data_IF_157746841224
#
_entry.id   IF_157746841224
#
_cell.length_a   1.000
_cell.length_b   1.000
_cell.length_c   1.000
_cell.angle_alpha   90.00
_cell.angle_beta   90.00
_cell.angle_gamma   90.00
#
_symmetry.space_group_name_H-M   'P 1'
#
loop_
_entity.id
_entity.type
_entity.pdbx_description
1 polymer ?
#
# COMPACT_ATOMS: atom_id res chain seq x y z
N UNK A 1 -36.40 -33.47 -11.55
CA UNK A 1 -34.82 -33.10 -11.84
C UNK A 1 -35.33 -31.65 -13.06
N UNK A 2 -36.43 -31.52 -13.63
CA UNK A 2 -36.46 -30.07 -14.39
C UNK A 2 -36.72 -28.86 -13.43
N UNK A 3 -37.99 -29.13 -12.42
CA UNK A 3 -38.13 -27.91 -11.25
C UNK A 3 -37.11 -27.57 -10.61
N UNK A 4 -36.07 -28.69 -10.21
CA UNK A 4 -35.10 -27.95 -9.51
C UNK A 4 -34.04 -27.18 -10.60
N UNK A 5 -33.72 -27.77 -11.57
CA UNK A 5 -33.32 -26.30 -12.88
C UNK A 5 -33.80 -24.90 -12.93
N UNK A 6 -35.36 -24.98 -13.22
CA UNK A 6 -35.77 -23.61 -13.35
C UNK A 6 -35.71 -23.15 -11.94
N UNK A 7 -35.97 -23.35 -10.56
CA UNK A 7 -35.19 -22.24 -9.59
C UNK A 7 -34.18 -22.19 -9.06
N UNK A 8 -33.01 -23.03 -9.68
CA UNK A 8 -32.01 -22.54 -9.88
C UNK A 8 -31.52 -21.35 -11.00
N UNK A 9 -32.25 -21.16 -11.91
CA UNK A 9 -32.04 -20.59 -13.31
C UNK A 9 -32.67 -19.03 -12.26
N UNK A 10 -33.61 -19.06 -11.63
CA UNK A 10 -34.71 -18.38 -10.85
C UNK A 10 -33.78 -17.51 -10.52
N UNK A 11 -33.41 -18.30 -9.52
CA UNK A 11 -32.64 -17.81 -8.24
C UNK A 11 -31.28 -16.92 -8.39
N UNK A 12 -30.66 -17.87 -9.58
CA UNK A 12 -29.36 -16.83 -10.54
C UNK A 12 -29.65 -15.65 -10.94
N UNK A 13 -30.67 -15.76 -11.29
CA UNK A 13 -30.93 -14.46 -12.54
C UNK A 13 -31.60 -13.71 -11.18
N UNK A 14 -32.62 -13.77 -10.47
CA UNK A 14 -32.30 -12.43 -9.85
C UNK A 14 -30.88 -12.00 -8.41
N UNK A 15 -30.23 -12.67 -8.38
CA UNK A 15 -29.04 -12.73 -7.65
C UNK A 15 -27.93 -11.78 -8.56
N UNK A 16 -28.16 -12.38 -10.06
CA UNK A 16 -27.17 -11.17 -11.06
C UNK A 16 -28.31 -9.95 -11.15
N UNK A 17 -29.24 -9.86 -11.04
CA UNK A 17 -30.00 -8.49 -11.46
C UNK A 17 -29.20 -7.56 -9.86
N UNK A 18 -29.51 -8.36 -8.89
CA UNK A 18 -29.14 -7.43 -8.13
C UNK A 18 -27.67 -7.13 -7.41
N UNK A 19 -26.89 -7.98 -7.64
CA UNK A 19 -25.53 -7.90 -8.70
C UNK A 19 -24.95 -6.22 -9.36
N UNK A 20 -25.84 -6.58 -10.40
CA UNK A 20 -25.80 -5.42 -11.48
C UNK A 20 -26.27 -4.21 -10.90
N UNK A 21 -27.52 -4.09 -10.42
CA UNK A 21 -27.91 -2.86 -9.80
C UNK A 21 -26.79 -2.37 -8.99
N UNK A 22 -26.39 -2.97 -8.27
CA UNK A 22 -25.34 -2.86 -7.15
C UNK A 22 -23.87 -2.34 -7.36
N UNK A 23 -24.02 -2.93 -8.79
CA UNK A 23 -22.68 -2.59 -9.39
C UNK A 23 -22.70 -1.08 -10.18
N UNK A 24 -23.99 -1.05 -10.79
CA UNK A 24 -24.31 0.11 -11.71
C UNK A 24 -24.16 1.38 -10.42
N UNK A 25 -25.19 1.22 -8.72
CA UNK A 25 -25.04 2.28 -8.93
C UNK A 25 -23.53 2.73 -7.60
N UNK A 26 -22.71 1.74 -7.89
CA UNK A 26 -21.73 1.43 -7.14
C UNK A 26 -20.44 2.72 -8.29
N UNK A 27 -20.77 1.95 -9.79
CA UNK A 27 -20.29 2.92 -10.68
C UNK A 27 -20.72 4.47 -10.98
N UNK A 28 -21.76 5.06 -10.15
CA UNK A 28 -22.32 6.19 -10.26
C UNK A 28 -21.78 6.67 -9.16
N UNK A 29 -21.64 5.91 -7.92
CA UNK A 29 -21.92 6.31 -6.94
C UNK A 29 -19.77 7.27 -7.01
N UNK A 30 -18.84 6.07 -7.72
CA UNK A 30 -17.77 6.49 -7.78
C UNK A 30 -16.92 7.22 -8.86
N UNK A 31 -18.17 7.58 -10.12
CA UNK A 31 -18.14 9.01 -10.84
C UNK A 31 -18.50 10.07 -10.55
N UNK A 32 -19.51 9.96 -9.11
CA UNK A 32 -19.93 10.75 -8.87
C UNK A 32 -18.36 11.44 -7.74
N UNK A 33 -18.13 10.75 -7.34
CA UNK A 33 -16.82 10.97 -6.74
C UNK A 33 -15.58 11.45 -7.19
N UNK A 34 -15.06 11.04 -8.06
CA UNK A 34 -14.64 11.04 -9.09
C UNK A 34 -14.36 12.83 -9.75
N UNK A 35 -15.71 12.92 -9.86
CA UNK A 35 -16.15 13.93 -10.86
C UNK A 35 -16.33 15.35 -9.74
N UNK A 36 -17.55 14.94 -8.59
CA UNK A 36 -18.18 15.99 -8.41
C UNK A 36 -17.27 16.84 -7.12
N UNK A 37 -15.82 16.18 -6.58
CA UNK A 37 -15.28 16.51 -5.34
C UNK A 37 -13.73 17.68 -6.43
N UNK A 38 -14.44 18.44 -7.50
CA UNK A 38 -13.11 19.67 -7.71
C UNK A 38 -13.66 20.93 -6.91
N UNK A 39 -14.82 20.93 -6.27
CA UNK A 39 -14.88 21.88 -5.32
C UNK A 39 -14.15 22.71 -4.07
N UNK A 40 -13.54 23.29 -4.47
CA UNK A 40 -12.93 24.55 -3.27
C UNK A 40 -11.66 23.55 -2.44
N UNK A 41 -11.00 22.70 -3.10
CA UNK A 41 -9.42 22.32 -2.30
C UNK A 41 -8.51 23.39 -3.02
N UNK A 42 -7.94 24.43 -2.26
CA UNK A 42 -7.09 25.49 -2.81
C UNK A 42 -5.73 25.11 -2.23
N UNK A 43 -4.96 23.85 -3.20
CA UNK A 43 -4.03 23.59 -3.20
C UNK A 43 -2.61 24.61 -2.55
N UNK A 44 -3.10 25.62 -3.67
CA UNK A 44 -1.86 26.92 -3.35
C UNK A 44 -2.22 27.47 -1.69
N UNK A 45 -2.59 26.60 -0.72
CA UNK A 45 -2.96 26.85 0.61
C UNK A 45 -1.47 26.21 0.77
N UNK A 46 -1.08 24.99 0.78
CA UNK A 46 -0.28 24.25 1.49
C UNK A 46 1.31 24.79 1.35
N UNK A 47 2.43 25.02 1.89
CA UNK A 47 3.64 24.90 2.41
C UNK A 47 4.19 24.33 2.03
N UNK A 48 4.78 23.78 1.36
CA UNK A 48 5.71 22.72 0.87
C UNK A 48 7.08 23.17 1.73
N UNK A 49 8.03 22.27 2.37
CA UNK A 49 9.29 22.49 2.98
C UNK A 49 10.18 21.84 2.68
N UNK A 50 10.21 22.10 1.43
CA UNK A 50 11.20 21.42 -0.03
C UNK A 50 12.70 22.18 0.40
N UNK A 51 13.17 23.47 0.63
CA UNK A 51 14.20 24.09 0.28
C UNK A 51 14.76 24.68 1.82
N UNK A 52 15.96 24.46 1.82
CA UNK A 52 16.75 25.44 3.06
C UNK A 52 17.13 24.55 3.97
N UNK A 53 17.07 23.28 3.49
CA UNK A 53 17.60 21.95 4.70
C UNK A 53 19.19 22.13 4.79
N UNK A 54 19.17 21.42 6.21
CA UNK A 54 20.63 20.75 6.33
C UNK A 54 20.28 19.59 6.54
N UNK A 55 21.21 18.49 6.16
CA UNK A 55 20.73 16.71 6.15
C UNK A 55 21.94 16.65 7.15
N UNK A 56 22.02 15.97 7.56
CA UNK A 56 23.08 14.90 7.78
C UNK A 56 22.91 13.13 8.02
N UNK A 57 23.96 12.99 7.50
CA UNK A 57 23.58 11.28 7.09
C UNK A 57 24.74 10.84 7.14
N UNK A 58 25.46 9.87 8.05
CA UNK A 58 26.73 8.93 7.97
C UNK A 58 27.79 9.72 8.10
N UNK A 59 27.77 10.82 9.18
CA UNK A 59 28.80 11.84 9.86
C UNK A 59 29.24 12.79 8.49
N UNK A 60 28.50 12.61 7.21
CA UNK A 60 28.18 13.54 6.34
C UNK A 60 27.08 15.27 6.66
N UNK A 61 27.32 16.12 6.45
CA UNK A 61 26.42 17.18 6.65
C UNK A 61 26.39 18.39 5.04
N UNK A 62 25.41 18.06 4.95
CA UNK A 62 24.84 18.67 3.49
C UNK A 62 23.43 20.02 3.87
N UNK A 63 24.38 21.63 3.29
CA UNK A 63 23.29 22.34 3.47
C UNK A 63 23.03 23.22 2.30
N UNK A 64 21.68 23.33 2.87
CA UNK A 64 21.42 24.13 1.91
C UNK A 64 20.09 23.43 0.56
N UNK A 65 19.82 21.92 1.26
CA UNK A 65 19.27 20.93 0.26
C UNK A 65 17.77 21.31 0.16
N UNK A 66 17.34 21.14 -1.34
CA UNK A 66 15.94 20.65 -1.56
C UNK A 66 15.69 19.36 -1.77
N UNK A 67 15.26 19.06 -0.52
CA UNK A 67 14.70 17.30 -0.90
C UNK A 67 13.92 17.03 -1.75
N UNK A 68 13.37 17.51 -2.58
CA UNK A 68 12.59 16.92 -3.73
C UNK A 68 13.92 16.47 -4.28
N UNK A 69 14.91 16.95 -5.10
CA UNK A 69 15.82 16.75 -5.81
C UNK A 69 17.42 15.70 -5.31
N UNK A 70 17.20 15.90 -3.73
CA UNK A 70 18.33 15.48 -2.56
C UNK A 70 17.87 13.83 -2.57
N UNK A 71 19.29 13.10 -2.65
CA UNK A 71 19.13 12.03 -2.80
C UNK A 71 20.15 11.20 -1.93
N UNK A 72 20.08 9.98 -0.91
CA UNK A 72 21.16 9.89 -0.31
C UNK A 72 22.10 9.25 -1.13
N UNK A 73 23.19 8.96 -0.65
CA UNK A 73 24.45 8.17 -1.59
C UNK A 73 23.80 6.83 -1.08
N UNK A 74 23.25 6.22 -0.57
CA UNK A 74 23.01 4.82 0.02
C UNK A 74 21.52 4.48 0.06
N UNK A 75 20.59 3.46 0.06
CA UNK A 75 19.33 2.89 0.14
C UNK A 75 19.68 2.56 2.16
N UNK A 76 18.56 3.42 3.20
CA UNK A 76 19.22 3.48 4.20
C UNK A 76 18.90 1.47 4.80
N UNK A 77 19.62 1.82 5.42
CA UNK A 77 19.85 0.59 6.35
C UNK A 77 19.06 0.28 7.88
N UNK A 78 18.89 -1.08 8.52
CA UNK A 78 18.24 -0.90 9.61
C UNK A 78 18.77 -0.40 10.51
N UNK A 79 18.67 0.33 11.41
CA UNK A 79 19.41 1.29 12.04
C UNK A 79 19.94 2.52 12.08
N UNK A 80 20.31 3.02 9.93
CA UNK A 80 20.85 4.12 9.84
C UNK A 80 19.98 5.48 10.32
N UNK A 81 20.59 6.71 10.52
CA UNK A 81 19.85 7.83 11.28
C UNK A 81 20.08 8.59 10.18
N UNK A 82 18.97 9.50 9.42
CA UNK A 82 18.95 10.83 9.32
C UNK A 82 18.45 11.80 9.90
N UNK A 83 19.27 12.94 10.21
CA UNK A 83 18.48 14.21 10.58
C UNK A 83 18.69 15.34 9.80
N UNK A 84 17.48 15.77 9.71
CA UNK A 84 16.87 17.05 9.11
C UNK A 84 16.97 18.33 10.05
N UNK A 85 17.28 19.58 9.04
CA UNK A 85 16.90 20.76 9.90
C UNK A 85 16.82 21.89 9.12
N UNK A 86 15.56 22.82 9.45
CA UNK A 86 15.34 23.85 8.91
C UNK A 86 14.57 24.49 9.92
N UNK A 87 14.07 25.45 9.15
CA UNK A 87 13.11 26.68 10.04
C UNK A 87 11.43 26.95 9.77
N UNK A 88 10.83 26.93 10.52
CA UNK A 88 9.66 26.62 10.25
C UNK A 88 8.89 27.62 9.62
N UNK A 89 8.30 28.15 8.49
CA UNK A 89 8.02 29.32 7.71
C UNK A 89 7.48 30.96 8.54
N UNK A 90 8.33 31.64 9.01
CA UNK A 90 7.61 32.59 9.70
C UNK A 90 5.77 33.03 9.05
N UNK A 91 5.84 33.02 7.63
CA UNK A 91 4.44 33.62 7.60
C UNK A 91 3.53 32.21 7.09
N UNK A 92 2.55 31.92 7.86
CA UNK A 92 1.63 31.26 7.18
C UNK A 92 0.17 31.16 8.06
N UNK A 93 -0.84 31.23 7.46
CA UNK A 93 -2.14 31.70 7.90
C UNK A 93 -2.94 30.41 8.25
N UNK A 94 -2.66 29.68 9.35
CA UNK A 94 -3.58 28.25 9.83
C UNK A 94 -3.38 28.29 10.90
N UNK A 95 -5.13 28.04 11.40
CA UNK A 95 -5.48 28.34 13.01
C UNK A 95 -5.25 26.59 13.79
N UNK A 96 -4.89 25.50 12.88
CA UNK A 96 -4.51 24.11 13.68
C UNK A 96 -2.87 23.97 12.28
N UNK A 97 -2.45 24.55 12.48
CA UNK A 97 -1.73 24.05 11.76
C UNK A 97 -0.57 22.90 11.79
N UNK A 98 -0.34 22.09 11.31
CA UNK A 98 0.43 20.72 10.99
C UNK A 98 1.45 20.77 10.32
N UNK A 99 2.46 19.69 10.32
CA UNK A 99 3.32 19.30 9.58
C UNK A 99 3.21 18.15 9.21
N UNK A 100 3.05 17.57 8.21
CA UNK A 100 2.96 16.24 7.39
C UNK A 100 4.19 16.03 7.26
N UNK A 101 4.56 14.47 7.72
CA UNK A 101 6.14 14.13 7.30
C UNK A 101 5.46 12.37 7.40
N UNK A 102 6.03 12.65 5.56
CA UNK A 102 5.77 10.51 5.20
C UNK A 102 6.82 9.94 5.65
N UNK A 103 6.80 8.88 6.11
CA UNK A 103 7.86 7.77 6.19
C UNK A 103 7.77 6.27 5.75
N UNK A 104 8.81 5.78 5.84
CA UNK A 104 8.67 3.96 5.10
C UNK A 104 9.73 3.12 6.29
N UNK A 105 8.74 2.38 7.02
CA UNK A 105 9.09 1.48 8.23
C UNK A 105 10.43 2.41 9.10
N UNK A 106 9.98 3.32 9.44
CA UNK A 106 10.74 4.44 10.51
C UNK A 106 10.66 4.79 11.79
N UNK A 107 11.14 4.80 12.91
CA UNK A 107 10.91 5.44 13.89
C UNK A 107 10.97 6.90 13.38
N UNK A 108 10.28 7.71 13.50
CA UNK A 108 10.28 9.96 13.39
C UNK A 108 10.42 10.40 14.90
N UNK A 109 11.69 10.96 15.13
CA UNK A 109 11.21 11.85 16.69
C UNK A 109 11.48 13.55 15.74
N UNK A 110 10.41 14.79 16.50
CA UNK A 110 10.71 16.03 16.04
C UNK A 110 10.46 16.90 17.09
N UNK A 111 11.58 17.21 16.92
CA UNK A 111 11.59 18.63 17.92
C UNK A 111 11.63 19.98 17.60
N UNK A 112 11.19 20.63 17.89
CA UNK A 112 11.07 22.38 17.56
C UNK A 112 11.62 23.02 18.93
N UNK A 113 12.66 23.81 18.89
CA UNK A 113 13.35 24.89 19.17
C UNK A 113 14.02 24.08 20.41
N UNK A 114 14.30 22.51 19.78
CA UNK A 114 15.23 21.74 21.19
C UNK A 114 14.12 20.98 21.68
N UNK A 115 12.83 21.62 21.85
CA UNK A 115 11.69 20.32 22.40
C UNK A 115 11.52 19.90 21.92
N UNK A 116 11.40 17.89 22.45
CA UNK A 116 10.68 16.95 21.82
C UNK A 116 9.12 17.53 21.58
N UNK A 117 8.55 17.70 20.39
CA UNK A 117 7.17 17.44 19.80
C UNK A 117 6.22 16.73 19.83
N UNK A 118 6.87 15.51 19.55
CA UNK A 118 6.43 14.11 18.71
C UNK A 118 7.58 13.10 18.35
N UNK A 119 7.57 11.94 18.95
CA UNK A 119 7.90 10.79 18.37
C UNK A 119 6.79 9.83 18.25
N UNK A 120 7.76 8.54 17.62
CA UNK A 120 6.50 7.41 16.97
C UNK A 120 7.66 6.15 16.50
N UNK A 121 7.02 4.81 17.10
CA UNK A 121 7.76 3.88 17.08
C UNK A 121 9.29 3.40 17.94
N UNK A 122 9.77 3.97 18.79
CA UNK A 122 10.88 3.64 19.41
C UNK A 122 10.33 2.47 20.18
N UNK A 123 9.23 2.35 20.73
CA UNK A 123 9.26 0.61 21.54
C UNK A 123 8.52 0.03 20.87
N UNK A 124 8.12 -0.04 19.95
CA UNK A 124 8.09 -0.94 18.75
C UNK A 124 9.42 -1.63 18.07
N UNK A 125 10.27 -0.60 17.65
CA UNK A 125 11.86 -0.94 17.49
C UNK A 125 12.44 -1.41 18.59
N UNK A 126 12.81 -0.75 19.69
CA UNK A 126 13.18 -1.42 20.68
C UNK A 126 12.87 -3.39 20.75
N UNK A 127 11.47 -3.55 20.68
CA UNK A 127 10.86 -4.59 21.05
C UNK A 127 11.14 -5.85 19.64
N UNK A 128 12.04 -5.09 18.67
CA UNK A 128 12.14 -5.74 17.30
C UNK A 128 10.99 -5.64 16.95
N UNK A 129 9.98 -5.01 16.78
CA UNK A 129 8.42 -5.39 15.83
C UNK A 129 8.05 -4.28 14.98
N UNK A 130 7.66 -4.86 13.97
CA UNK A 130 7.05 -4.06 12.78
C UNK A 130 6.99 -2.66 12.93
N UNK A 131 7.55 -1.49 12.39
CA UNK A 131 7.53 -0.16 12.61
C UNK A 131 5.86 0.46 11.71
N UNK A 132 6.22 -0.11 11.03
CA UNK A 132 4.91 0.52 9.70
C UNK A 132 5.79 1.49 8.84
N UNK A 133 4.68 2.27 7.79
CA UNK A 133 4.92 3.04 7.04
C UNK A 133 3.47 4.05 6.81
N UNK A 134 3.87 5.07 6.72
CA UNK A 134 2.57 6.00 6.91
C UNK A 134 2.61 7.84 6.97
N UNK A 135 2.02 8.28 6.89
CA UNK A 135 2.29 9.82 7.34
C UNK A 135 1.47 10.20 8.74
N UNK A 136 2.38 11.07 9.00
CA UNK A 136 2.97 11.48 10.61
C UNK A 136 2.04 12.89 10.24
N UNK A 137 1.29 13.47 11.18
CA UNK A 137 0.68 14.66 11.15
C UNK A 137 1.25 14.83 12.83
N UNK A 138 2.25 16.24 12.67
CA UNK A 138 2.88 17.07 13.52
C UNK A 138 2.03 18.06 14.12
N UNK A 139 1.47 18.64 15.46
CA UNK A 139 0.64 19.67 15.47
C UNK A 139 2.00 20.48 16.12
N UNK A 140 1.77 21.94 15.35
CA UNK A 140 2.73 23.09 15.49
C UNK A 140 1.67 24.33 16.26
N UNK A 141 2.44 24.88 16.80
CA UNK A 141 2.16 26.23 17.25
C UNK A 141 1.92 27.35 16.26
N UNK A 142 1.26 28.34 16.11
CA UNK A 142 1.62 29.50 14.95
C UNK A 142 2.78 30.41 16.16
N UNK A 143 2.75 30.61 17.64
CA UNK A 143 4.04 30.72 18.04
C UNK A 143 5.35 30.02 17.63
N UNK A 144 5.48 28.81 16.95
CA UNK A 144 6.66 28.37 16.73
C UNK A 144 6.83 28.94 15.13
N UNK A 145 6.34 29.68 14.37
CA UNK A 145 6.87 30.17 13.37
C UNK A 145 8.60 30.85 13.34
N UNK A 146 8.95 30.59 12.31
CA UNK A 146 10.57 31.14 12.51
C UNK A 146 11.51 30.22 13.43
N UNK A 147 10.79 29.00 14.10
CA UNK A 147 11.67 28.26 15.06
C UNK A 147 12.18 27.01 14.21
N UNK A 148 13.59 26.95 14.54
CA UNK A 148 14.12 25.77 14.03
C UNK A 148 13.12 24.11 14.52
N UNK A 149 13.20 23.34 13.56
CA UNK A 149 12.39 22.36 13.58
C UNK A 149 13.76 21.20 13.08
N UNK A 150 13.51 20.03 14.18
CA UNK A 150 14.87 18.64 13.97
C UNK A 150 13.73 17.53 13.65
N UNK A 151 14.15 16.94 12.72
CA UNK A 151 13.53 15.54 12.69
C UNK A 151 14.47 14.45 12.51
N UNK A 152 14.07 13.66 12.90
CA UNK A 152 14.99 12.47 13.35
C UNK A 152 14.48 11.08 12.81
N UNK A 153 14.99 10.79 11.54
CA UNK A 153 14.37 9.55 10.89
C UNK A 153 15.60 8.20 10.68
N UNK A 154 15.18 7.38 11.63
CA UNK A 154 15.64 5.88 12.11
C UNK A 154 15.47 4.90 10.99
N UNK A 155 15.77 3.93 10.11
CA UNK A 155 15.30 3.17 8.95
C UNK A 155 14.92 1.99 10.32
N UNK A 156 14.15 1.37 10.44
CA UNK A 156 13.98 -0.17 11.33
C UNK A 156 14.07 -1.39 10.38
N UNK A 157 14.27 -1.16 8.88
CA UNK A 157 14.44 -2.14 7.71
C UNK A 157 15.25 -2.39 7.41
N UNK A 158 16.26 -3.21 6.41
CA UNK A 158 17.32 -3.51 6.32
C UNK A 158 17.31 -2.96 4.38
N UNK A 159 16.56 -2.31 3.93
CA UNK A 159 16.06 -1.24 2.93
C UNK A 159 15.03 -0.54 3.02
N UNK A 160 14.95 0.55 3.14
CA UNK A 160 13.77 1.43 3.24
C UNK A 160 13.24 2.73 2.42
N UNK A 161 14.29 3.47 2.28
CA UNK A 161 14.38 4.53 1.10
C UNK A 161 15.98 5.15 0.87
N UNK A 162 16.10 5.58 -0.46
CA UNK A 162 17.23 6.37 -0.55
C UNK A 162 16.67 8.34 -0.81
N UNK A 163 15.47 8.61 -0.68
CA UNK A 163 15.17 9.80 -1.05
C UNK A 163 13.98 9.94 0.23
N UNK A 164 14.00 11.25 0.79
CA UNK A 164 13.60 11.57 1.48
C UNK A 164 12.20 12.95 0.90
N UNK A 165 11.31 12.53 1.16
CA UNK A 165 9.80 13.80 0.69
C UNK A 165 10.07 14.65 1.33
N UNK A 166 9.81 15.85 0.66
CA UNK A 166 9.48 17.17 1.57
C UNK A 166 8.60 17.27 2.33
N UNK A 167 8.76 17.65 3.74
CA UNK A 167 7.39 18.02 4.84
C UNK A 167 6.60 18.59 3.78
N UNK A 168 5.31 18.63 4.60
CA UNK A 168 4.23 19.59 4.17
C UNK A 168 3.26 20.60 5.43
N UNK A 169 3.59 21.84 5.41
CA UNK A 169 2.88 22.47 6.61
C UNK A 169 1.19 22.74 5.69
N UNK A 170 0.62 22.46 6.82
CA UNK A 170 -1.08 22.64 6.58
C UNK A 170 -2.27 22.79 7.43
N UNK A 171 -3.18 23.16 7.01
CA UNK A 171 -4.04 23.56 8.31
C UNK A 171 -4.69 21.86 8.59
N UNK A 172 -4.76 21.63 9.89
CA UNK A 172 -5.53 20.06 10.19
C UNK A 172 -6.80 20.14 9.70
N UNK A 173 -7.39 20.66 9.72
CA UNK A 173 -9.19 20.65 8.79
C UNK A 173 -8.76 20.03 7.44
N UNK A 174 -8.40 20.41 6.64
CA UNK A 174 -7.94 20.18 5.35
C UNK A 174 -7.29 18.79 5.14
N UNK A 175 -6.57 17.99 5.67
CA UNK A 175 -5.82 16.96 6.11
C UNK A 175 -7.23 16.09 5.38
N UNK A 176 -7.97 15.62 5.28
CA UNK A 176 -8.93 14.78 5.17
C UNK A 176 -9.40 14.52 3.92
N UNK A 177 -9.47 16.29 3.75
CA UNK A 177 -10.56 16.88 2.25
C UNK A 177 -9.04 16.68 1.16
N UNK A 178 -7.72 16.73 1.72
CA UNK A 178 -6.80 16.68 0.73
C UNK A 178 -6.25 15.02 0.49
N UNK A 179 -6.24 14.38 1.29
CA UNK A 179 -6.28 12.88 1.47
C UNK A 179 -7.24 12.39 0.26
N UNK A 180 -8.14 12.51 0.19
CA UNK A 180 -9.90 12.19 -0.26
C UNK A 180 -9.24 12.37 -1.31
N UNK A 181 -9.24 13.76 -2.03
CA UNK A 181 -9.07 14.33 -3.63
C UNK A 181 -7.79 13.83 -4.02
N UNK A 182 -6.90 14.12 -3.62
CA UNK A 182 -5.71 13.64 -4.38
C UNK A 182 -5.36 12.28 -4.59
N UNK A 183 -6.49 11.32 -4.16
CA UNK A 183 -6.28 9.66 -3.45
C UNK A 183 -7.07 8.68 -4.57
N UNK A 184 -8.14 10.29 -4.95
CA UNK A 184 -9.69 10.12 -5.03
C UNK A 184 -9.65 8.39 -6.44
N UNK A 185 -9.17 8.47 -7.38
CA UNK A 185 -9.12 7.71 -8.06
C UNK A 185 -8.74 6.19 -7.82
N UNK A 186 -7.56 6.30 -6.72
CA UNK A 186 -7.01 5.22 -6.41
C UNK A 186 -7.91 4.62 -5.26
N UNK A 187 -8.16 5.41 -4.43
CA UNK A 187 -9.37 4.93 -3.36
C UNK A 187 -10.55 4.28 -3.94
N UNK A 188 -11.47 4.67 -4.81
CA UNK A 188 -12.28 3.77 -5.82
C UNK A 188 -12.28 2.62 -6.58
N UNK A 189 -11.05 3.20 -6.97
CA UNK A 189 -10.44 1.68 -7.80
C UNK A 189 -10.21 0.83 -6.55
N UNK A 190 -9.31 0.75 -5.63
CA UNK A 190 -9.30 -0.03 -4.23
C UNK A 190 -10.69 -0.69 -4.16
N UNK A 191 -11.51 0.11 -3.53
CA UNK A 191 -12.79 -0.29 -3.15
C UNK A 191 -13.47 -1.21 -4.34
N UNK A 192 -13.56 -0.66 -5.41
CA UNK A 192 -14.16 -1.33 -6.17
C UNK A 192 -13.53 -2.60 -6.41
N UNK A 193 -12.13 -3.23 -6.14
CA UNK A 193 -11.41 -4.16 -6.99
C UNK A 193 -11.96 -5.11 -5.74
N UNK A 194 -12.22 -4.93 -4.42
CA UNK A 194 -12.40 -5.36 -2.98
C UNK A 194 -13.29 -6.21 -3.38
N UNK A 195 -14.32 -4.62 -3.41
CA UNK A 195 -16.40 -5.15 -3.33
C UNK A 195 -16.69 -6.56 -4.38
N UNK A 196 -15.97 -5.76 -5.81
CA UNK A 196 -16.54 -7.12 -6.89
C UNK A 196 -15.92 -8.11 -7.01
N UNK A 197 -13.99 -8.29 -6.50
CA UNK A 197 -13.26 -9.14 -6.18
C UNK A 197 -14.04 -10.15 -5.58
N UNK A 198 -14.64 -9.45 -3.90
CA UNK A 198 -14.76 -10.54 -3.13
C UNK A 198 -15.94 -10.96 -3.93
N UNK A 199 -17.12 -10.63 -4.47
CA UNK A 199 -18.82 -11.11 -4.88
C UNK A 199 -18.06 -12.26 -5.52
N UNK A 200 -17.55 -12.12 -6.84
CA UNK A 200 -16.89 -13.30 -7.51
C UNK A 200 -16.21 -14.34 -6.92
N UNK A 201 -15.60 -13.68 -6.09
CA UNK A 201 -15.21 -15.01 -5.21
C UNK A 201 -16.07 -15.60 -4.47
N UNK A 202 -17.04 -15.13 -4.14
CA UNK A 202 -18.54 -15.66 -3.38
C UNK A 202 -19.38 -16.70 -4.54
N UNK A 203 -19.55 -15.52 -5.17
CA UNK A 203 -20.19 -16.43 -6.65
C UNK A 203 -19.64 -18.11 -6.76
N UNK A 204 -18.31 -17.95 -7.31
CA UNK A 204 -17.06 -18.79 -7.65
C UNK A 204 -17.32 -19.79 -6.61
N UNK A 205 -16.90 -19.88 -5.51
CA UNK A 205 -17.74 -20.64 -4.37
C UNK A 205 -18.21 -21.78 -3.99
N UNK A 206 -19.32 -20.63 -4.42
CA UNK A 206 -20.95 -21.31 -4.18
C UNK A 206 -21.02 -22.11 -5.44
N UNK A 207 -20.46 -21.71 -6.58
CA UNK A 207 -20.60 -22.67 -7.55
C UNK A 207 -19.65 -24.25 -7.76
N UNK A 208 -18.64 -23.61 -7.47
CA UNK A 208 -17.42 -24.86 -7.05
C UNK A 208 -17.77 -25.55 -6.38
N UNK A 209 -18.86 -26.00 -5.37
CA UNK A 209 -19.86 -27.37 -4.67
C UNK A 209 -20.89 -27.96 -5.87
N UNK A 210 -21.10 -26.77 -6.67
CA UNK A 210 -21.57 -27.76 -7.89
C UNK A 210 -21.17 -27.96 -9.03
N UNK A 211 -20.68 -27.31 -9.33
CA UNK A 211 -19.69 -27.37 -11.06
C UNK A 211 -18.46 -27.09 -10.62
N UNK A 212 -17.75 -28.44 -11.70
CA UNK A 212 -16.13 -28.68 -12.05
C UNK A 212 -15.87 -27.43 -13.09
N UNK A 213 -14.52 -26.65 -12.36
CA UNK A 213 -14.40 -25.50 -13.68
C UNK A 213 -14.22 -23.98 -13.17
N UNK A 214 -14.90 -23.58 -12.25
CA UNK A 214 -15.43 -22.38 -11.64
C UNK A 214 -14.01 -21.96 -10.87
N UNK A 215 -13.15 -22.44 -11.24
CA UNK A 215 -11.57 -22.64 -9.90
C UNK A 215 -10.61 -20.81 -10.57
N UNK A 216 -11.11 -20.55 -12.03
CA UNK A 216 -10.34 -19.62 -12.86
C UNK A 216 -10.96 -18.34 -12.30
N UNK A 217 -12.67 -17.97 -11.92
CA UNK A 217 -13.12 -16.96 -11.38
C UNK A 217 -13.31 -17.02 -10.35
N UNK A 218 -12.92 -18.16 -9.31
CA UNK A 218 -12.63 -17.81 -7.68
C UNK A 218 -11.00 -16.94 -7.79
N UNK A 219 -9.75 -17.60 -8.54
CA UNK A 219 -8.83 -16.78 -8.64
C UNK A 219 -8.84 -15.18 -8.96
N UNK A 220 -9.58 -14.94 -10.13
CA UNK A 220 -9.61 -13.50 -10.76
C UNK A 220 -9.90 -12.55 -9.32
N UNK A 221 -11.32 -13.03 -8.66
CA UNK A 221 -11.53 -12.77 -7.76
C UNK A 221 -10.64 -12.44 -6.56
N UNK A 222 -9.90 -13.63 -6.05
CA UNK A 222 -9.05 -13.01 -5.23
C UNK A 222 -7.68 -12.62 -5.63
N UNK A 223 -7.60 -12.57 -6.49
CA UNK A 223 -6.44 -11.69 -7.29
C UNK A 223 -6.64 -9.96 -7.00
N UNK A 224 -8.33 -9.61 -7.58
CA UNK A 224 -9.15 -8.33 -7.49
C UNK A 224 -8.98 -7.82 -6.34
N UNK A 225 -9.22 -9.21 -5.18
CA UNK A 225 -9.25 -8.94 -4.14
C UNK A 225 -8.02 -8.09 -3.05
N UNK A 226 -6.91 -9.06 -3.41
CA UNK A 226 -5.07 -8.58 -2.83
C UNK A 226 -4.90 -7.69 -3.85
N UNK A 227 -5.04 -7.17 -5.11
CA UNK A 227 -4.76 -6.19 -5.76
C UNK A 227 -5.39 -4.98 -5.03
N UNK A 228 -6.76 -4.66 -4.88
CA UNK A 228 -7.50 -4.13 -3.74
C UNK A 228 -7.16 -3.24 -2.68
N UNK A 229 -6.54 -4.37 -1.88
CA UNK A 229 -6.37 -3.92 -0.51
C UNK A 229 -4.85 -4.09 -0.61
N UNK A 230 -3.79 -4.34 -1.35
CA UNK A 230 -2.25 -3.60 -1.37
C UNK A 230 -2.43 -2.17 -1.88
N UNK A 231 -3.42 -1.74 -2.92
CA UNK A 231 -3.55 -0.57 -3.31
C UNK A 231 -4.16 0.75 -2.48
N UNK A 232 -5.47 -0.06 -1.01
CA UNK A 232 -5.64 1.03 -0.20
C UNK A 232 -4.58 0.71 1.02
N UNK A 233 -3.78 0.10 1.26
CA UNK A 233 -2.69 -0.19 2.04
C UNK A 233 -1.56 1.45 1.42
N UNK A 234 -0.70 1.07 0.53
CA UNK A 234 0.30 1.61 -0.34
C UNK A 234 -0.41 2.97 -0.08
N UNK A 235 -1.67 3.36 -0.36
CA UNK A 235 -1.59 5.04 -0.85
C UNK A 235 -2.52 5.41 0.51
N UNK A 236 -2.44 4.83 1.84
CA UNK A 236 -2.88 5.05 3.01
C UNK A 236 -4.54 5.05 3.32
N UNK A 237 -5.32 4.88 2.30
CA UNK A 237 -6.37 4.55 2.77
C UNK A 237 -6.89 4.01 4.38
N UNK A 238 -6.59 3.13 4.35
CA UNK A 238 -6.37 2.77 6.29
C UNK A 238 -6.26 3.68 7.26
N UNK A 239 -5.23 4.22 7.00
CA UNK A 239 -5.07 5.85 7.39
C UNK A 239 -6.17 6.37 8.31
N UNK A 240 -7.35 6.77 6.82
CA UNK A 240 -8.27 7.37 7.51
C UNK A 240 -9.32 6.56 8.81
N UNK A 241 -8.59 5.70 8.64
CA UNK A 241 -9.84 4.77 9.59
C UNK A 241 -9.54 4.58 10.61
N UNK A 242 -8.08 4.97 11.04
CA UNK A 242 -7.58 4.91 11.97
C UNK A 242 -6.29 3.48 12.24
N UNK A 243 -6.35 3.14 11.60
CA UNK A 243 -6.14 1.74 11.04
C UNK A 243 -4.55 1.76 11.51
N UNK A 244 -3.91 1.11 12.53
CA UNK A 244 -2.22 1.37 13.24
C UNK A 244 -1.54 0.98 11.74
N UNK A 245 -0.63 1.72 11.42
CA UNK A 245 0.69 1.60 10.68
C UNK A 245 1.08 0.29 10.28
N UNK A 246 1.39 -0.33 11.45
CA UNK A 246 2.10 -1.93 11.32
C UNK A 246 0.99 -3.05 10.91
N UNK A 247 0.06 -2.82 10.96
CA UNK A 247 -0.93 -3.25 10.68
C UNK A 247 -1.27 -3.44 9.17
N UNK A 248 -1.24 -1.91 8.76
CA UNK A 248 -1.30 -1.34 7.39
C UNK A 248 -0.43 -2.04 6.64
N UNK A 249 0.76 -2.01 7.10
CA UNK A 249 1.66 -2.50 6.41
C UNK A 249 1.76 -4.03 5.99
N UNK A 250 1.79 -4.67 7.04
CA UNK A 250 1.40 -6.00 7.13
C UNK A 250 0.56 -6.57 6.06
N UNK A 251 -0.68 -6.00 6.13
CA UNK A 251 -1.57 -6.20 5.28
C UNK A 251 -1.19 -5.98 3.69
N UNK A 252 -0.39 -5.17 3.75
CA UNK A 252 0.72 -4.36 2.12
C UNK A 252 1.17 -5.31 1.62
N UNK A 253 2.13 -5.78 2.43
CA UNK A 253 2.98 -6.87 2.05
C UNK A 253 2.71 -8.36 1.78
N UNK A 254 1.37 -8.68 2.88
CA UNK A 254 0.68 -10.11 2.86
C UNK A 254 -0.10 -9.92 1.20
N UNK A 255 -0.83 -8.97 1.35
CA UNK A 255 -1.84 -9.04 -0.40
C UNK A 255 -0.59 -8.51 -1.69
N UNK A 256 0.64 -8.33 -1.68
CA UNK A 256 1.37 -8.61 -2.32
C UNK A 256 1.68 -9.55 -2.84
N UNK A 257 2.15 -10.72 -1.64
CA UNK A 257 2.49 -12.21 -2.21
C UNK A 257 1.86 -12.99 -2.64
N UNK A 258 0.41 -12.76 -1.89
CA UNK A 258 -1.26 -13.54 -2.01
C UNK A 258 -1.60 -13.33 -3.27
N UNK A 259 -1.54 -11.82 -4.08
CA UNK A 259 -1.54 -11.45 -5.42
C UNK A 259 -0.69 -12.41 -6.26
N UNK A 260 0.07 -12.59 -5.83
CA UNK A 260 1.29 -13.42 -6.71
C UNK A 260 0.74 -15.26 -6.81
N UNK A 261 0.55 -15.29 -5.45
CA UNK A 261 -0.31 -16.18 -5.71
C UNK A 261 -1.61 -17.04 -6.48
N UNK A 262 -2.45 -15.57 -6.44
CA UNK A 262 -3.80 -16.02 -7.09
C UNK A 262 -3.43 -15.97 -8.62
N UNK A 263 -2.55 -14.73 -9.05
CA UNK A 263 -2.02 -14.85 -10.21
C UNK A 263 -1.85 -16.34 -10.94
N UNK A 264 -1.05 -16.66 -10.15
CA UNK A 264 0.04 -18.21 -10.42
C UNK A 264 -1.36 -19.09 -10.15
N UNK A 265 -2.38 -19.30 -9.52
CA UNK A 265 -3.32 -20.14 -9.86
C UNK A 265 -4.76 -19.89 -10.98
N UNK A 266 -5.07 -18.80 -10.99
CA UNK A 266 -5.42 -18.52 -12.49
C UNK A 266 -5.22 -18.69 -13.47
N UNK A 267 -3.79 -18.72 -13.72
CA UNK A 267 -3.22 -19.76 -15.05
C UNK A 267 -2.98 -21.23 -15.32
N UNK A 268 -3.30 -21.91 -14.18
CA UNK A 268 -3.13 -23.18 -13.68
C UNK A 268 -3.94 -23.90 -15.00
N UNK A 269 -5.41 -24.03 -15.31
CA UNK A 269 -5.71 -24.85 -16.20
C UNK A 269 -4.92 -24.91 -17.23
N UNK A 270 -4.33 -23.05 -17.58
CA UNK A 270 -4.13 -23.13 -19.43
C UNK A 270 -2.83 -23.75 -19.39
N UNK A 271 -1.82 -23.93 -18.01
CA UNK A 271 -0.34 -24.36 -18.31
C UNK A 271 -1.21 -26.36 -18.37
N UNK A 272 -1.62 -26.55 -17.80
CA UNK A 272 -2.31 -27.75 -17.96
C UNK A 272 -2.91 -28.33 -19.29
N UNK A 273 -3.51 -27.29 -19.97
CA UNK A 273 -4.10 -27.53 -21.64
C UNK A 273 -3.41 -27.42 -22.40
N UNK A 274 -2.10 -26.90 -22.17
CA UNK A 274 -0.78 -26.79 -22.94
C UNK A 274 -0.17 -28.01 -23.05
N UNK A 275 -0.57 -29.01 -22.50
CA UNK A 275 0.23 -30.79 -21.96
C UNK A 275 1.56 -30.80 -22.36
N UNK A 276 2.33 -29.59 -21.89
CA UNK A 276 3.78 -29.98 -21.98
C UNK A 276 4.05 -29.74 -20.80
N UNK A 277 4.89 -31.30 -20.59
CA UNK A 277 5.81 -31.58 -19.56
C UNK A 277 6.58 -31.00 -18.80
N UNK A 278 7.37 -29.82 -19.75
CA UNK A 278 8.44 -28.79 -19.18
C UNK A 278 7.63 -27.73 -18.77
N UNK A 279 7.07 -26.96 -19.44
CA UNK A 279 5.99 -26.01 -19.07
C UNK A 279 5.07 -26.20 -17.34
N UNK A 280 4.45 -27.82 -17.33
CA UNK A 280 3.34 -28.09 -16.46
C UNK A 280 4.72 -28.00 -14.86
N UNK A 281 6.13 -28.91 -15.02
CA UNK A 281 7.12 -28.85 -14.48
C UNK A 281 7.14 -27.89 -14.11
N UNK A 282 8.14 -26.92 -14.72
CA UNK A 282 8.29 -25.29 -14.10
C UNK A 282 7.27 -24.77 -13.45
N UNK A 283 5.98 -24.86 -13.65
CA UNK A 283 5.05 -24.39 -12.75
C UNK A 283 5.07 -24.80 -11.68
N UNK A 284 4.81 -26.03 -11.17
CA UNK A 284 5.17 -27.00 -10.39
C UNK A 284 5.69 -26.63 -9.40
N UNK A 285 7.26 -26.53 -9.83
CA UNK A 285 8.34 -25.63 -9.32
C UNK A 285 8.31 -24.64 -8.60
N UNK A 286 7.65 -23.68 -9.47
CA UNK A 286 7.31 -22.12 -9.41
C UNK A 286 6.42 -21.91 -8.27
N UNK A 287 5.15 -22.65 -8.66
CA UNK A 287 4.43 -22.99 -6.85
C UNK A 287 4.71 -23.20 -6.00
N UNK A 288 5.02 -23.95 -5.70
CA UNK A 288 5.86 -25.14 -4.97
C UNK A 288 6.95 -24.08 -3.83
N UNK A 289 8.02 -23.47 -4.80
CA UNK A 289 8.71 -22.69 -4.16
C UNK A 289 8.31 -21.09 -3.50
N UNK A 290 7.00 -20.82 -4.34
CA UNK A 290 6.36 -19.71 -3.80
C UNK A 290 5.31 -19.19 -2.80
N UNK A 291 4.76 -21.19 -2.65
CA UNK A 291 3.81 -21.09 -1.71
C UNK A 291 5.12 -21.47 -0.39
N UNK A 292 6.36 -22.14 -0.35
CA UNK A 292 7.20 -22.46 1.03
C UNK A 292 7.82 -20.77 1.25
N UNK A 293 7.92 -19.94 0.53
CA UNK A 293 8.50 -18.73 0.54
C UNK A 293 7.18 -17.93 1.65
N UNK A 294 5.75 -18.20 1.02
CA UNK A 294 4.86 -17.73 1.36
C UNK A 294 4.82 -18.08 3.42
N UNK A 295 4.49 -19.47 3.39
CA UNK A 295 4.51 -19.74 4.46
C UNK A 295 5.81 -19.28 5.51
N UNK A 296 6.88 -19.40 5.22
CA UNK A 296 8.12 -19.27 6.20
C UNK A 296 8.40 -17.70 6.04
N UNK A 297 7.66 -16.35 4.99
CA UNK A 297 7.85 -15.67 5.26
C UNK A 297 7.08 -14.77 6.09
N UNK A 298 5.39 -15.55 5.96
CA UNK A 298 4.61 -15.11 7.06
C UNK A 298 4.70 -15.46 8.67
N UNK A 299 5.63 -16.65 8.92
CA UNK A 299 6.07 -17.50 9.92
C UNK A 299 6.89 -16.02 10.74
N UNK A 300 7.97 -15.68 10.05
CA UNK A 300 9.16 -14.52 10.30
C UNK A 300 8.28 -13.40 10.48
N UNK A 301 7.10 -13.13 10.09
CA UNK A 301 6.82 -12.11 10.19
C UNK A 301 5.90 -11.70 11.56
N UNK A 302 5.39 -12.81 11.77
CA UNK A 302 4.53 -13.06 13.30
C UNK A 302 5.14 -13.18 14.19
N UNK A 303 6.61 -14.32 14.39
CA UNK A 303 6.99 -14.43 15.10
C UNK A 303 8.56 -12.88 15.72
N UNK A 304 8.36 -11.56 14.86
CA UNK A 304 9.22 -10.54 14.79
C UNK A 304 10.70 -11.08 14.49
N UNK A 305 11.04 -12.10 13.99
CA UNK A 305 12.19 -12.55 13.67
C UNK A 305 12.78 -11.92 12.26
N UNK A 306 11.79 -11.68 11.63
CA UNK A 306 11.92 -11.11 10.31
C UNK A 306 10.93 -10.59 9.55
N UNK A 307 10.89 -9.27 9.34
CA UNK A 307 9.85 -8.25 8.66
C UNK A 307 9.60 -8.14 6.94
N UNK A 308 8.68 -8.79 6.40
CA UNK A 308 7.83 -8.81 5.25
C UNK A 308 8.56 -7.92 4.11
N UNK A 309 8.47 -6.47 5.11
CA UNK A 309 9.13 -5.35 3.99
C UNK A 309 10.44 -5.37 3.86
N UNK A 310 11.46 -5.97 4.66
CA UNK A 310 12.87 -6.45 4.59
C UNK A 310 13.17 -7.44 3.10
N UNK A 311 11.85 -8.60 2.90
CA UNK A 311 11.20 -9.50 1.33
C UNK A 311 11.26 -8.86 0.61
N UNK A 312 11.10 -7.48 0.31
CA UNK A 312 10.71 -6.91 -0.76
C UNK A 312 11.31 -7.34 -2.34
N UNK A 313 12.57 -7.46 -2.21
CA UNK A 313 13.30 -7.83 -3.23
C UNK A 313 13.03 -9.53 -3.73
N UNK A 314 12.95 -10.03 -2.76
CA UNK A 314 12.53 -11.52 -3.05
C UNK A 314 11.33 -11.35 -3.47
N UNK A 315 10.15 -10.85 -2.84
CA UNK A 315 9.06 -10.84 -3.35
C UNK A 315 8.60 -10.44 -5.47
N UNK A 316 9.61 -8.87 -5.14
CA UNK A 316 9.78 -8.77 -6.93
C UNK A 316 10.37 -10.38 -7.52
N UNK A 317 11.54 -10.47 -7.49
CA UNK A 317 12.00 -11.58 -8.01
C UNK A 317 10.97 -12.40 -8.25
N UNK A 318 10.42 -13.26 -7.42
CA UNK A 318 8.97 -13.75 -7.88
C UNK A 318 7.91 -13.30 -8.74
N UNK A 319 7.44 -11.96 -8.37
CA UNK A 319 6.47 -11.27 -8.99
C UNK A 319 7.20 -11.32 -11.23
N UNK A 320 8.42 -10.88 -10.72
CA UNK A 320 9.26 -11.06 -12.20
C UNK A 320 9.32 -12.24 -13.20
N UNK A 321 9.26 -13.02 -12.03
CA UNK A 321 9.59 -14.35 -12.61
C UNK A 321 8.24 -15.14 -13.36
N UNK A 322 7.43 -14.39 -12.48
CA UNK A 322 6.25 -15.54 -12.97
C UNK A 322 5.61 -14.18 -13.89
N UNK A 323 6.45 -13.11 -14.41
CA UNK A 323 5.15 -12.24 -15.61
C UNK A 323 5.93 -12.80 -16.87
N UNK A 324 7.36 -13.26 -16.56
CA UNK A 324 8.24 -14.08 -17.73
C UNK A 324 7.50 -15.23 -18.13
N UNK A 325 7.53 -16.18 -17.32
CA UNK A 325 6.88 -17.10 -17.14
C UNK A 325 5.14 -17.60 -17.99
N UNK A 326 4.56 -16.38 -17.34
CA UNK A 326 3.23 -15.96 -18.66
C UNK A 326 3.49 -15.90 -20.07
N UNK A 327 4.19 -14.73 -20.06
CA UNK A 327 4.68 -14.38 -21.28
C UNK A 327 4.88 -15.11 -22.09
N UNK A 328 5.76 -16.33 -21.57
CA UNK A 328 6.25 -17.40 -22.30
C UNK A 328 5.29 -18.39 -22.93
N UNK A 329 4.20 -18.95 -21.70
CA UNK A 329 2.79 -19.17 -21.71
C UNK A 329 2.04 -18.77 -22.79
N UNK A 330 1.73 -17.45 -23.10
CA UNK A 330 1.00 -16.83 -24.15
C UNK A 330 1.71 -17.02 -25.10
N UNK A 331 3.11 -17.25 -25.76
CA UNK A 331 3.61 -17.23 -26.33
C UNK A 331 4.01 -18.92 -27.11
N UNK A 332 3.39 -19.45 -26.23
CA UNK A 332 3.63 -21.27 -26.36
C UNK A 332 2.06 -21.45 -26.88
N UNK A 333 0.62 -20.57 -26.29
CA UNK A 333 -0.18 -21.53 -26.66
C UNK A 333 -0.88 -20.55 -28.16
N UNK A 334 -0.31 -20.03 -28.47
CA UNK A 334 -0.45 -18.96 -30.44
C UNK A 334 0.20 -20.47 -31.28
#
# INVERSE_FOLDING_TARGET
MEKNNSFIKTIGGKIFAVLAIAAAIFCLAALYVITGVNAGVNNDKNIILDDGWSVIYNGESYNDVNLNNFRLTKTMGKGDKVVLYTSIPKNFKYDTPVIKIPTTSSVLKVSVNGKLVYTYGEDRYAENKLVGSGWHYIPVKKTDAGKNIRIIITSTEAATFSSIDAPVLMEYSDVFQQMMIKNRVRYVSAVSLIIFGALIMALAGIMMIKTKGMSRLFWIGALSVTVGTWTACNYRLMQLFNIPLPVTTTLEYINLVLGALSAAMYFKDNVYELKDTLMINLYKIFVGCLSVFIVVSFTLQFTNLYHLPSLLEVIHVFIVLEVIYMMVLMITSY
#
